data_IF_307349890357
#
_entry.id   IF_307349890357
#
_cell.length_a   1.000
_cell.length_b   1.000
_cell.length_c   1.000
_cell.angle_alpha   90.00
_cell.angle_beta   90.00
_cell.angle_gamma   90.00
#
_symmetry.space_group_name_H-M   'P 1'
#
loop_
_entity.id
_entity.type
_entity.pdbx_description
1 polymer ?
#
# COMPACT_ATOMS: atom_id res chain seq x y z
N UNK A 1 6.38 -2.56 -12.81
CA UNK A 1 6.52 -3.22 -11.53
C UNK A 1 5.92 -3.16 -10.50
N UNK A 2 5.92 -3.53 -9.44
CA UNK A 2 5.13 -4.16 -7.98
C UNK A 2 6.20 -3.75 -6.77
N UNK A 3 5.68 -3.05 -6.17
CA UNK A 3 6.16 -3.47 -4.35
C UNK A 3 5.20 -4.06 -3.65
N UNK A 4 5.10 -4.98 -2.94
CA UNK A 4 4.69 -5.46 -2.28
C UNK A 4 4.92 -5.19 -0.33
N UNK A 5 4.84 -4.59 0.26
CA UNK A 5 4.58 -4.37 2.01
C UNK A 5 4.25 -5.43 2.55
N UNK A 6 4.64 -5.66 3.53
CA UNK A 6 4.06 -7.03 4.42
C UNK A 6 4.43 -5.76 5.65
N UNK A 7 2.97 -5.34 5.75
CA UNK A 7 3.04 -4.85 7.16
C UNK A 7 2.27 -5.30 8.50
N UNK A 8 2.70 -4.99 9.76
CA UNK A 8 2.36 -5.72 11.11
C UNK A 8 2.21 -4.22 12.01
N UNK A 9 0.12 -4.51 12.41
CA UNK A 9 0.24 -3.86 13.69
C UNK A 9 0.45 -3.37 14.52
N UNK A 10 0.88 -2.34 15.20
CA UNK A 10 1.62 -2.05 16.10
C UNK A 10 0.91 -1.80 17.76
N UNK A 11 -0.27 -1.93 17.53
CA UNK A 11 -1.20 -1.39 18.57
C UNK A 11 -2.48 -2.18 17.95
N UNK A 12 -3.70 -2.15 19.33
CA UNK A 12 -4.97 -1.95 18.53
C UNK A 12 -5.45 -1.14 18.28
N UNK A 13 -5.84 -1.12 16.95
CA UNK A 13 -7.06 0.46 16.14
C UNK A 13 -8.39 -0.33 15.75
N UNK A 14 -9.71 0.44 15.20
CA UNK A 14 -10.52 -0.22 14.47
C UNK A 14 -10.02 0.42 12.78
N UNK A 15 -10.00 -1.00 12.44
CA UNK A 15 -10.11 -0.52 10.68
C UNK A 15 -10.75 0.18 10.13
N UNK A 16 -9.99 1.64 9.74
CA UNK A 16 -10.37 2.75 8.53
C UNK A 16 -10.92 1.75 7.68
N UNK A 17 -12.12 1.82 7.28
CA UNK A 17 -12.45 1.54 5.53
C UNK A 17 -12.63 2.62 4.76
N UNK A 18 -12.18 3.96 4.74
CA UNK A 18 -12.11 5.12 4.05
C UNK A 18 -10.70 5.82 4.23
N UNK A 19 -9.64 4.59 4.67
CA UNK A 19 -8.39 5.51 4.48
C UNK A 19 -7.64 5.66 3.13
N UNK A 20 -8.14 5.48 2.01
CA UNK A 20 -7.75 5.65 1.10
C UNK A 20 -6.50 7.12 0.25
N UNK A 21 -7.48 8.40 0.92
CA UNK A 21 -7.05 9.10 1.10
C UNK A 21 -5.47 9.35 2.02
N UNK A 22 -5.94 8.56 2.99
CA UNK A 22 -4.44 8.96 4.44
C UNK A 22 -3.32 8.14 3.52
N UNK A 23 -3.94 6.69 3.07
CA UNK A 23 -2.58 5.51 2.03
C UNK A 23 -2.12 6.53 0.81
N UNK A 24 -2.96 7.91 0.42
CA UNK A 24 -2.06 8.08 -1.15
C UNK A 24 -1.06 8.94 -0.23
N UNK A 25 -1.74 10.09 0.75
CA UNK A 25 -0.58 11.05 1.51
C UNK A 25 0.55 10.24 1.98
N UNK A 26 0.22 9.36 2.48
CA UNK A 26 1.96 8.14 2.94
C UNK A 26 2.61 8.07 1.59
N UNK A 27 2.25 7.68 0.43
CA UNK A 27 2.68 7.84 -0.51
C UNK A 27 3.69 8.75 -1.52
N UNK A 28 2.63 9.97 -0.97
CA UNK A 28 3.13 11.28 -1.65
C UNK A 28 3.62 11.99 -0.73
N UNK A 29 3.97 11.58 1.05
CA UNK A 29 4.82 12.16 2.19
C UNK A 29 6.14 11.40 1.70
N UNK A 30 6.29 10.33 1.21
CA UNK A 30 7.63 9.25 0.71
C UNK A 30 8.64 10.23 -0.46
N UNK A 31 7.66 10.48 -1.53
CA UNK A 31 8.15 11.16 -2.48
C UNK A 31 8.60 12.53 -2.30
N UNK A 32 8.44 13.34 -1.29
CA UNK A 32 8.56 14.70 -0.78
C UNK A 32 10.32 14.35 -0.99
N UNK A 33 10.69 15.65 -1.55
CA UNK A 33 12.50 15.51 -1.54
C UNK A 33 12.81 14.64 -2.48
N UNK A 34 11.88 14.01 -3.40
CA UNK A 34 12.27 13.12 -4.38
C UNK A 34 12.73 14.05 -6.38
N UNK A 35 13.10 13.76 -6.65
CA UNK A 35 12.42 14.02 -8.49
C UNK A 35 10.80 13.87 -8.64
N UNK A 36 10.08 13.14 -7.84
CA UNK A 36 8.48 12.91 -7.86
C UNK A 36 8.08 13.94 -6.85
N UNK A 37 8.50 15.00 -6.20
CA UNK A 37 8.06 15.87 -5.44
C UNK A 37 6.50 16.44 -6.31
N UNK A 38 7.37 16.92 -6.89
CA UNK A 38 5.92 17.39 -7.78
C UNK A 38 4.48 17.11 -8.12
N UNK A 39 4.87 15.30 -8.25
CA UNK A 39 3.42 14.82 -8.67
C UNK A 39 2.47 14.99 -7.82
N UNK A 40 2.44 15.11 -6.54
CA UNK A 40 1.36 15.60 -5.52
C UNK A 40 0.57 16.73 -6.20
N UNK A 41 1.32 18.08 -6.60
CA UNK A 41 0.10 19.09 -7.38
C UNK A 41 0.42 18.76 -8.59
N UNK A 42 1.13 18.22 -9.54
CA UNK A 42 0.24 17.75 -11.06
C UNK A 42 -0.71 18.01 -11.17
N UNK A 43 -1.28 18.17 -12.29
CA UNK A 43 -2.79 18.60 -12.94
C UNK A 43 -2.33 17.31 -13.87
N UNK A 44 -1.25 16.70 -14.18
CA UNK A 44 -1.40 15.51 -14.91
C UNK A 44 -2.06 14.40 -14.84
N UNK A 45 -1.46 13.28 -15.53
CA UNK A 45 -2.12 11.97 -14.89
C UNK A 45 -0.99 11.35 -13.95
N UNK A 46 -1.40 11.22 -12.83
CA UNK A 46 -0.96 10.15 -11.64
C UNK A 46 -0.42 8.72 -11.81
N UNK A 47 1.19 9.11 -12.08
CA UNK A 47 1.04 7.26 -13.11
C UNK A 47 1.34 6.08 -11.87
N UNK A 48 0.49 5.87 -10.93
CA UNK A 48 0.39 4.97 -9.80
C UNK A 48 -0.71 4.71 -9.76
N UNK A 49 -0.80 3.04 -8.91
CA UNK A 49 -2.01 2.96 -8.37
C UNK A 49 -1.83 1.88 -7.06
N UNK A 50 -2.48 1.52 -5.89
CA UNK A 50 -2.48 0.83 -5.00
C UNK A 50 -3.74 -0.05 -4.80
N UNK A 51 -3.44 -1.40 -4.22
CA UNK A 51 -4.15 -2.16 -3.35
C UNK A 51 -5.19 -1.61 -2.00
N UNK A 52 -6.51 -2.40 -1.90
CA UNK A 52 -6.80 -2.07 -0.64
C UNK A 52 -5.29 -2.83 0.46
N UNK A 53 -5.11 -2.89 1.85
CA UNK A 53 -4.65 -3.97 2.70
C UNK A 53 -5.51 -4.86 2.49
N UNK A 54 -4.48 -6.04 2.92
CA UNK A 54 -5.04 -7.25 2.82
C UNK A 54 -4.30 -8.61 3.99
N UNK A 55 -4.80 -9.38 4.42
CA UNK A 55 -6.23 -9.82 4.42
C UNK A 55 -7.58 -8.47 5.37
N UNK A 56 -8.54 -8.42 4.56
CA UNK A 56 -9.04 -7.91 5.67
C UNK A 56 -9.26 -8.20 7.24
N UNK A 57 -9.33 -7.41 8.36
CA UNK A 57 -9.01 -8.41 9.44
C UNK A 57 -10.69 -9.16 9.82
N UNK A 58 -9.95 -9.98 10.91
CA UNK A 58 -11.31 -11.69 11.09
C UNK A 58 -10.41 -11.46 11.90
N UNK A 59 -11.76 -12.15 12.91
CA UNK A 59 -11.92 -12.47 14.38
C UNK A 59 -11.51 -14.13 14.27
N UNK A 60 -11.63 -14.84 15.50
CA UNK A 60 -10.90 -16.39 15.60
C UNK A 60 -11.84 -17.14 14.58
N UNK A 61 -13.44 -16.86 14.65
CA UNK A 61 -14.21 -17.60 14.02
C UNK A 61 -14.02 -17.54 12.34
N UNK A 62 -13.09 -16.59 11.83
CA UNK A 62 -12.70 -15.85 10.33
C UNK A 62 -13.76 -15.55 9.81
N UNK A 63 -14.73 -14.80 10.76
CA UNK A 63 -15.31 -13.48 10.11
C UNK A 63 -15.03 -12.04 10.17
N UNK A 64 -15.50 -11.41 9.26
CA UNK A 64 -14.86 -10.03 8.93
C UNK A 64 -14.87 -9.03 10.17
N UNK A 65 -14.02 -8.43 10.77
CA UNK A 65 -14.53 -7.86 12.25
C UNK A 65 -13.54 -6.77 12.00
N UNK A 66 -13.59 -5.49 12.09
CA UNK A 66 -13.10 -4.21 11.94
C UNK A 66 -12.51 -3.54 13.02
N UNK A 67 -12.18 -4.78 13.71
CA UNK A 67 -11.05 -4.19 15.22
C UNK A 67 -9.73 -4.59 14.47
N UNK A 68 -8.65 -4.25 15.08
CA UNK A 68 -7.71 -4.71 14.88
C UNK A 68 -6.60 -5.12 16.04
N UNK A 69 -6.15 -6.52 16.15
CA UNK A 69 -5.31 -6.10 17.06
C UNK A 69 -3.91 -6.12 16.48
N UNK A 70 -2.97 -5.89 17.48
CA UNK A 70 -1.68 -6.01 17.88
C UNK A 70 -0.74 -7.03 17.03
N UNK A 71 -0.23 -6.73 16.19
CA UNK A 71 0.69 -7.87 15.78
C UNK A 71 0.21 -8.91 14.43
N UNK A 72 -1.37 -8.50 14.24
CA UNK A 72 -2.10 -8.64 13.01
C UNK A 72 -1.33 -8.20 11.41
N UNK A 73 -1.08 -9.34 10.78
CA UNK A 73 -0.65 -8.51 9.45
C UNK A 73 -1.30 -8.52 8.30
N UNK A 74 -1.06 -7.03 7.57
CA UNK A 74 -1.34 -7.26 6.29
C UNK A 74 -0.24 -7.09 4.81
N UNK A 75 -0.90 -6.69 4.01
CA UNK A 75 -0.36 -6.76 3.01
C UNK A 75 -1.09 -5.38 2.03
N UNK A 76 0.18 -4.72 1.46
CA UNK A 76 -0.26 -3.31 0.74
C UNK A 76 0.63 -3.65 -0.51
N UNK A 77 0.52 -3.41 -1.67
CA UNK A 77 0.42 -3.61 -3.04
C UNK A 77 0.35 -2.16 -4.06
N UNK A 78 1.57 -1.29 -4.33
CA UNK A 78 1.41 -0.08 -5.00
C UNK A 78 2.36 -0.76 -5.92
N UNK A 79 2.07 -0.19 -7.29
CA UNK A 79 2.28 -0.24 -8.67
C UNK A 79 2.72 0.99 -9.65
N UNK A 80 3.62 1.15 -10.19
CA UNK A 80 4.01 1.63 -11.41
C UNK A 80 4.49 1.19 -12.05
N UNK A 81 3.79 1.90 -13.64
CA UNK A 81 4.42 1.40 -14.96
C UNK A 81 5.95 2.19 -15.02
N UNK A 82 6.27 3.48 -14.04
CA UNK A 82 7.95 4.23 -14.16
C UNK A 82 8.83 2.93 -12.17
N UNK A 83 9.96 2.09 -13.37
CA UNK A 83 10.63 1.30 -12.51
C UNK A 83 11.01 2.53 -11.54
N UNK A 84 11.97 3.81 -11.60
CA UNK A 84 12.37 4.79 -11.24
C UNK A 84 11.32 5.15 -9.67
N UNK A 85 9.99 4.98 -10.05
CA UNK A 85 9.40 5.65 -9.03
C UNK A 85 9.17 4.26 -7.95
N UNK A 86 8.90 3.42 -8.27
CA UNK A 86 9.00 2.19 -7.41
C UNK A 86 10.51 1.47 -6.55
N UNK A 87 11.21 2.28 -7.04
CA UNK A 87 12.72 1.98 -6.42
C UNK A 87 12.95 3.16 -5.34
N UNK A 88 12.49 4.59 -5.77
CA UNK A 88 12.61 5.40 -5.02
C UNK A 88 11.35 5.71 -3.71
N UNK A 89 10.60 4.81 -4.07
CA UNK A 89 9.85 4.59 -2.95
C UNK A 89 10.11 3.53 -2.16
N UNK A 90 10.73 2.24 -2.53
CA UNK A 90 11.04 1.23 -1.86
C UNK A 90 12.59 1.61 -0.66
N UNK A 91 13.23 2.29 -1.23
CA UNK A 91 14.14 2.89 -0.85
C UNK A 91 13.52 3.69 0.39
N UNK A 92 13.14 5.35 -0.07
CA UNK A 92 11.89 5.48 1.46
C UNK A 92 11.33 4.75 2.26
N UNK A 93 10.87 3.92 2.11
CA UNK A 93 10.24 2.70 3.03
C UNK A 93 11.18 2.15 3.52
N UNK A 94 12.43 2.14 3.28
CA UNK A 94 13.44 1.22 4.02
C UNK A 94 13.96 2.34 5.57
N UNK A 95 14.04 3.61 4.87
CA UNK A 95 14.19 4.81 5.81
C UNK A 95 13.45 5.12 7.08
N UNK A 96 11.98 4.53 6.51
CA UNK A 96 11.11 4.42 7.34
C UNK A 96 10.88 3.20 7.90
N UNK A 97 11.14 2.98 8.94
CA UNK A 97 10.61 1.40 9.62
C UNK A 97 9.41 1.45 9.97
N UNK A 98 8.00 2.40 9.88
CA UNK A 98 6.88 2.40 10.80
C UNK A 98 6.19 3.61 9.65
N UNK A 99 5.00 3.58 9.43
CA UNK A 99 3.85 3.93 8.70
C UNK A 99 2.29 4.03 9.72
N UNK A 100 2.06 5.48 9.36
CA UNK A 100 0.74 5.32 9.88
C UNK A 100 -0.26 5.61 8.74
N UNK A 101 -1.09 4.66 8.64
CA UNK A 101 -2.13 5.48 7.55
C UNK A 101 -3.04 5.94 8.30
N UNK A 102 -3.67 7.18 8.37
CA UNK A 102 -4.35 7.70 9.01
C UNK A 102 -3.98 7.54 10.56
N UNK A 103 -4.67 7.32 11.01
CA UNK A 103 -4.75 6.59 13.17
C UNK A 103 -3.81 5.15 12.98
N UNK A 104 -4.33 4.42 11.63
CA UNK A 104 -3.51 2.85 11.84
C UNK A 104 -2.09 2.80 11.80
N UNK A 105 -1.62 2.45 12.84
CA UNK A 105 0.23 2.41 12.80
C UNK A 105 0.36 1.04 12.42
N UNK A 106 1.72 0.85 12.14
CA UNK A 106 2.45 -0.44 11.30
C UNK A 106 3.73 -0.08 11.48
N UNK A 107 4.04 -1.63 11.33
CA UNK A 107 6.06 -1.82 11.30
C UNK A 107 5.74 -2.22 9.67
N UNK A 108 7.11 -1.85 9.46
CA UNK A 108 7.44 -2.68 7.69
C UNK A 108 7.81 -3.46 8.05
N UNK A 109 7.52 -4.95 8.10
CA UNK A 109 8.04 -6.52 8.64
C UNK A 109 9.13 -6.52 7.02
N UNK A 110 8.49 -6.51 5.90
CA UNK A 110 9.26 -7.01 4.87
C UNK A 110 8.90 -6.09 3.96
N UNK A 111 9.69 -5.75 2.72
CA UNK A 111 9.42 -5.37 1.23
C UNK A 111 10.06 -6.18 0.15
N UNK A 112 8.96 -6.60 -0.83
CA UNK A 112 9.13 -7.02 -2.06
C UNK A 112 9.07 -6.21 -3.68
N UNK A 113 9.76 -6.03 -4.67
CA UNK A 113 9.60 -5.94 -6.01
C UNK A 113 9.63 -6.96 -6.52
N UNK A 114 8.43 -6.68 -7.36
CA UNK A 114 8.03 -8.04 -8.09
C UNK A 114 7.42 -7.81 -9.50
N UNK A 115 7.41 -8.02 -10.81
CA UNK A 115 6.59 -8.05 -12.15
C UNK A 115 5.78 -8.80 -12.63
N UNK A 116 4.73 -8.77 -13.06
CA UNK A 116 3.94 -10.13 -13.48
C UNK A 116 3.93 -10.25 -14.92
N UNK A 117 4.30 -11.53 -15.03
CA UNK A 117 4.04 -12.12 -17.01
C UNK A 117 2.80 -12.81 -16.68
N UNK A 118 1.83 -11.58 -17.59
CA UNK A 118 0.97 -11.37 -17.91
C UNK A 118 0.92 -12.56 -19.52
N UNK A 119 0.21 -13.67 -19.28
CA UNK A 119 -0.40 -13.79 -20.36
C UNK A 119 -1.03 -13.50 -21.32
N UNK A 120 -1.10 -13.36 -22.95
CA UNK A 120 -1.29 -12.28 -24.00
C UNK A 120 -2.96 -13.01 -23.88
N UNK A 121 -3.55 -14.05 -23.68
CA UNK A 121 -4.68 -14.58 -23.57
C UNK A 121 -5.37 -14.96 -22.56
N UNK A 122 -6.86 -15.01 -22.23
CA UNK A 122 -7.44 -15.39 -21.52
C UNK A 122 -7.43 -15.34 -19.92
N UNK A 123 -7.04 -13.64 -19.78
CA UNK A 123 -6.65 -13.37 -18.46
C UNK A 123 -8.11 -13.27 -17.72
N UNK A 124 -8.05 -13.50 -16.32
CA UNK A 124 -9.24 -13.41 -15.61
C UNK A 124 -8.80 -12.41 -14.49
N UNK A 125 -8.92 -10.58 -14.36
CA UNK A 125 -8.68 -9.85 -13.77
C UNK A 125 -9.31 -9.85 -12.45
N UNK A 126 -8.76 -9.78 -11.30
CA UNK A 126 -9.34 -9.28 -10.36
C UNK A 126 -9.14 -8.05 -9.38
N UNK A 127 -10.10 -6.98 -9.37
CA UNK A 127 -9.73 -5.69 -8.31
C UNK A 127 -8.86 -5.51 -7.05
N UNK A 128 -7.69 -5.40 -7.07
CA UNK A 128 -7.38 -4.92 -5.65
C UNK A 128 -8.02 -3.80 -4.76
N UNK A 129 -8.32 -3.15 -6.31
CA UNK A 129 -9.43 -1.72 -5.72
C UNK A 129 -10.20 -1.46 -6.31
N UNK A 130 -11.36 -0.94 -5.93
CA UNK A 130 -12.36 -0.66 -6.51
C UNK A 130 -12.54 -0.15 -7.70
N UNK A 131 -12.84 -0.54 -8.96
CA UNK A 131 -12.66 0.69 -10.17
C UNK A 131 -13.80 2.02 -10.39
N UNK A 132 -13.45 2.74 -9.73
CA UNK A 132 -14.33 3.99 -10.11
C UNK A 132 -13.94 4.83 -11.59
#
# INVERSE_FOLDING_TARGET
MRLLLKLKAKEDFPYDRKYHHKACGVIYSLLRESQFSALHDSKSYKFFCFSNLFPLPKNEDGKIEYSVEEGMTFNWIISSPSVLFIRTLKERFKERREINIGEMEFSIERMKTFELKISRRNLRLISATPIV
#
